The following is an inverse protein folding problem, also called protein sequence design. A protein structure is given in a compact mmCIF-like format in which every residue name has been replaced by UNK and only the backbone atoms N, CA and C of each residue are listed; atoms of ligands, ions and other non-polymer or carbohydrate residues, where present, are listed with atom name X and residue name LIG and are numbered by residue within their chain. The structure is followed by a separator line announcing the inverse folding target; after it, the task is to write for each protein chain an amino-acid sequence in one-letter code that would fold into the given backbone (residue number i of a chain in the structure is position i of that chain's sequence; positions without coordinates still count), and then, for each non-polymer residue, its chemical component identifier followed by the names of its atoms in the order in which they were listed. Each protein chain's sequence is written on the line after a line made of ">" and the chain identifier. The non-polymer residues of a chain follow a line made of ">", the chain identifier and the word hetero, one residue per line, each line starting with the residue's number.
data_IF_327582913445
#
_entry.id   IF_327582913445
#
_cell.length_a   1.000
_cell.length_b   1.000
_cell.length_c   1.000
_cell.angle_alpha   90.00
_cell.angle_beta   90.00
_cell.angle_gamma   90.00
#
_symmetry.space_group_name_H-M   'P 1'
#
loop_
_entity.id
_entity.type
_entity.pdbx_description
1 polymer ?
#
# COMPACT_ATOMS: atom_id res chain seq x y z
N UNK A 1 -6.14 -11.06 -16.70
CA UNK A 1 -5.28 -10.73 -15.66
C UNK A 1 -5.28 -9.23 -15.40
N UNK A 2 -5.29 -8.57 -14.51
CA UNK A 2 -5.73 -7.08 -13.91
C UNK A 2 -3.92 -6.90 -13.82
N UNK A 3 -3.30 -5.51 -14.24
CA UNK A 3 -2.55 -4.81 -13.33
C UNK A 3 -2.44 -3.73 -12.54
N UNK A 4 -2.17 -4.39 -11.33
CA UNK A 4 -2.00 -2.62 -10.56
C UNK A 4 -2.30 -1.28 -10.98
N UNK A 5 -3.05 -0.60 -10.40
CA UNK A 5 -2.46 1.06 -10.74
C UNK A 5 -1.34 1.41 -10.91
N UNK A 6 -1.00 1.94 -12.13
CA UNK A 6 0.52 3.08 -12.01
C UNK A 6 0.77 3.51 -11.29
N UNK A 7 2.03 2.98 -11.19
CA UNK A 7 3.51 2.81 -9.97
C UNK A 7 3.51 2.08 -9.12
N UNK A 8 2.19 1.07 -9.09
CA UNK A 8 2.25 0.02 -7.91
C UNK A 8 2.79 -1.21 -8.34
N UNK A 9 3.70 -1.92 -7.96
CA UNK A 9 4.28 -3.34 -7.77
C UNK A 9 4.49 -4.21 -6.34
N UNK A 10 4.37 -5.26 -6.51
CA UNK A 10 3.67 -6.34 -5.53
C UNK A 10 5.12 -7.05 -5.61
N UNK A 11 6.03 -7.24 -4.39
CA UNK A 11 6.93 -7.80 -4.06
C UNK A 11 7.01 -8.94 -2.90
N UNK A 12 7.38 -10.23 -2.75
CA UNK A 12 7.16 -11.06 -2.24
C UNK A 12 8.25 -10.87 -0.67
N UNK A 13 8.20 -11.15 0.76
CA UNK A 13 9.15 -10.98 2.08
C UNK A 13 9.82 -11.98 1.68
N UNK A 14 11.41 -12.05 1.35
CA UNK A 14 12.38 -12.93 1.63
C UNK A 14 11.72 -13.97 3.26
N UNK A 15 11.87 -13.62 4.02
CA UNK A 15 10.96 -14.69 5.14
C UNK A 15 9.98 -16.13 4.66
N UNK A 16 10.43 -17.21 4.35
CA UNK A 16 9.82 -18.25 3.50
C UNK A 16 8.34 -18.46 4.16
N UNK A 17 8.34 -18.60 5.62
CA UNK A 17 7.74 -18.97 6.26
C UNK A 17 6.01 -18.46 6.55
N UNK A 18 6.38 -17.09 6.55
CA UNK A 18 5.77 -15.82 6.48
C UNK A 18 4.92 -15.56 5.51
N UNK A 19 5.11 -15.72 4.35
CA UNK A 19 4.38 -15.21 2.86
C UNK A 19 4.07 -14.09 2.56
N UNK A 20 4.69 -13.26 2.91
CA UNK A 20 4.44 -11.53 3.51
C UNK A 20 4.59 -11.65 1.92
N UNK A 21 3.54 -10.29 1.79
CA UNK A 21 3.29 -9.51 0.63
C UNK A 21 3.53 -8.26 0.82
N UNK A 22 3.99 -7.45 0.00
CA UNK A 22 4.49 -6.08 0.28
C UNK A 22 4.04 -5.51 -1.33
N UNK A 23 3.00 -4.19 -1.23
CA UNK A 23 2.82 -3.47 -2.30
C UNK A 23 3.29 -2.06 -1.86
N UNK A 24 4.32 -1.69 -2.78
CA UNK A 24 5.50 -0.34 -3.25
C UNK A 24 4.45 0.20 -4.05
N UNK A 25 4.76 2.00 -3.91
CA UNK A 25 4.54 2.70 -5.03
C UNK A 25 3.60 3.84 -4.46
N UNK A 26 3.13 3.69 -3.06
CA UNK A 26 2.67 5.05 -2.16
C UNK A 26 3.37 6.20 -2.25
N UNK A 27 3.11 7.62 -2.67
CA UNK A 27 2.92 8.49 -2.56
C UNK A 27 3.66 8.94 -1.19
N UNK A 28 3.85 8.07 -0.25
CA UNK A 28 4.66 9.07 0.66
C UNK A 28 5.93 8.08 0.96
N UNK A 29 6.17 7.23 0.34
CA UNK A 29 7.10 6.22 -0.02
C UNK A 29 7.71 5.01 0.54
N UNK A 30 6.38 4.64 1.60
CA UNK A 30 5.87 3.37 2.05
C UNK A 30 4.97 1.85 1.42
N UNK A 31 4.78 1.00 2.04
CA UNK A 31 4.36 -0.26 1.70
C UNK A 31 3.32 -0.62 1.91
N UNK A 32 2.24 -1.65 1.43
CA UNK A 32 1.24 -2.12 2.19
C UNK A 32 1.49 -3.56 2.68
N UNK A 33 1.57 -3.94 3.51
CA UNK A 33 1.70 -5.19 4.01
C UNK A 33 0.74 -6.34 3.56
N UNK A 34 -0.90 -6.21 3.29
CA UNK A 34 -1.63 -6.53 2.96
C UNK A 34 -2.30 -6.01 1.96
N UNK A 35 -2.89 -7.25 1.04
CA UNK A 35 -3.51 -7.09 0.17
C UNK A 35 -4.97 -6.11 0.62
N UNK A 36 -5.27 -6.15 1.72
CA UNK A 36 -6.77 -5.40 2.34
C UNK A 36 -6.39 -4.28 2.27
N UNK A 37 -5.23 -3.78 3.34
CA UNK A 37 -4.28 -2.51 3.21
C UNK A 37 -4.32 -1.63 1.96
N UNK A 38 -4.43 -2.59 1.04
CA UNK A 38 -4.05 -2.07 -0.41
C UNK A 38 -5.42 -1.58 -0.57
N UNK A 39 -6.44 -2.02 -1.24
CA UNK A 39 -7.41 -1.95 -1.59
C UNK A 39 -8.21 -1.09 -0.88
N UNK A 40 -8.35 -0.89 0.50
CA UNK A 40 -8.35 0.32 0.70
C UNK A 40 -8.07 1.80 0.27
N UNK A 41 -6.49 1.86 0.14
CA UNK A 41 -5.94 3.15 -0.64
C UNK A 41 -6.66 2.81 -1.91
N UNK A 42 -6.53 2.26 -3.31
CA UNK A 42 -7.25 1.92 -4.07
C UNK A 42 -8.38 2.53 -4.62
N UNK A 43 -9.35 1.77 -3.39
CA UNK A 43 -10.79 2.48 -3.41
C UNK A 43 -10.66 4.23 -3.40
N UNK A 44 -10.15 4.73 -2.59
CA UNK A 44 -9.94 6.20 -2.81
C UNK A 44 -9.65 6.78 -3.62
N UNK A 45 -7.94 6.35 -4.73
CA UNK A 45 -7.92 6.65 -5.66
C UNK A 45 -8.90 6.22 -6.51
N UNK A 46 -9.52 5.56 -6.94
CA UNK A 46 -10.59 5.35 -7.74
C UNK A 46 -11.76 6.48 -7.47
N UNK A 47 -12.16 7.00 -6.51
CA UNK A 47 -13.00 7.86 -5.86
C UNK A 47 -12.47 9.61 -6.33
N UNK A 48 -11.28 9.67 -6.40
CA UNK A 48 -10.48 10.81 -6.55
C UNK A 48 -10.04 11.69 -5.24
N UNK A 49 -10.67 10.93 -3.85
CA UNK A 49 -10.44 10.99 -3.15
C UNK A 49 -9.30 11.02 -1.99
N UNK A 50 -8.17 10.79 -1.93
CA UNK A 50 -6.94 10.43 -1.51
C UNK A 50 -6.75 11.11 -0.14
N UNK A 51 -7.41 12.30 0.03
CA UNK A 51 -7.43 13.27 0.97
C UNK A 51 -8.14 12.54 2.13
N UNK A 52 -8.88 12.04 2.07
CA UNK A 52 -9.78 11.07 2.96
C UNK A 52 -9.72 9.91 3.42
N UNK A 53 -7.86 9.35 2.94
CA UNK A 53 -7.73 7.77 3.10
C UNK A 53 -6.99 7.53 4.20
N UNK A 54 -7.51 6.42 5.16
CA UNK A 54 -7.10 6.25 6.09
C UNK A 54 -6.14 5.06 6.46
N UNK A 55 -5.69 4.66 5.16
CA UNK A 55 -4.93 3.37 4.72
C UNK A 55 -3.37 3.88 6.07
N UNK A 56 -2.97 2.88 6.61
CA UNK A 56 -2.03 2.49 7.19
C UNK A 56 -0.61 3.14 6.52
N UNK A 57 -0.30 3.42 5.36
CA UNK A 57 0.90 4.73 4.70
C UNK A 57 0.26 5.71 4.76
N UNK A 58 -1.27 5.92 4.53
CA UNK A 58 -1.85 7.27 5.09
C UNK A 58 -1.28 8.14 6.10
N UNK A 59 -2.24 7.17 7.08
CA UNK A 59 -1.47 8.24 8.49
C UNK A 59 -0.56 7.86 9.64
N UNK A 60 0.20 6.91 9.26
CA UNK A 60 1.73 6.74 9.36
C UNK A 60 2.84 8.23 9.44
N UNK A 61 2.62 8.73 10.88
CA UNK A 61 3.99 10.01 10.45
C UNK A 61 4.99 9.30 10.99
N UNK A 62 6.10 10.05 10.60
CA UNK A 62 7.42 9.46 10.94
C UNK A 62 7.57 9.76 12.28
N UNK A 63 7.48 8.91 12.93
CA UNK A 63 8.35 8.67 14.67
C UNK A 63 9.89 8.43 14.05
N UNK A 64 10.17 9.64 13.10
CA UNK A 64 12.32 9.49 13.56
C UNK A 64 11.93 9.08 15.30
N UNK A 65 12.23 8.08 15.55
CA UNK A 65 13.34 7.59 16.69
C UNK A 65 14.86 7.18 16.48
#
# INVERSE_FOLDING_TARGET
>A
MGKPPYNFALFKGLNPDRNDKYVYGHPKYRYHRSMKSFCEHVLWIVLEDVAQCACHPCIETYCYM
#
